data_IF_417716965899
#
_entry.id   IF_417716965899
#
_cell.length_a   1.000
_cell.length_b   1.000
_cell.length_c   1.000
_cell.angle_alpha   90.00
_cell.angle_beta   90.00
_cell.angle_gamma   90.00
#
_symmetry.space_group_name_H-M   'P 1'
#
loop_
_entity.id
_entity.type
_entity.pdbx_description
1 polymer ?
#
# COMPACT_ATOMS: atom_id res chain seq x y z
N UNK A 1 3.82 11.67 22.83
CA UNK A 1 4.13 10.65 22.44
C UNK A 1 2.99 9.54 23.02
N UNK A 2 3.15 8.78 22.61
CA UNK A 2 2.05 7.27 23.14
C UNK A 2 2.40 6.08 23.04
N UNK A 3 3.12 5.64 24.03
CA UNK A 3 3.59 3.93 23.84
C UNK A 3 2.72 2.93 23.55
N UNK A 4 3.01 1.87 22.53
CA UNK A 4 2.33 0.84 22.30
C UNK A 4 1.58 0.20 23.54
N UNK A 5 2.71 0.35 24.17
CA UNK A 5 2.55 -0.62 26.01
C UNK A 5 1.20 0.29 26.29
N UNK A 6 0.93 1.38 26.79
CA UNK A 6 -0.05 2.53 26.67
C UNK A 6 -0.66 3.58 26.09
N UNK A 7 -1.58 2.47 25.16
CA UNK A 7 -1.88 3.68 23.95
C UNK A 7 -3.14 4.48 24.19
N UNK A 8 -3.70 4.28 24.83
CA UNK A 8 -4.84 5.28 25.64
C UNK A 8 -4.83 6.82 25.69
N UNK A 9 -3.22 7.13 25.90
CA UNK A 9 -2.32 8.17 26.07
C UNK A 9 -2.28 8.93 24.78
N UNK A 10 -2.61 8.34 23.40
CA UNK A 10 -2.95 8.87 21.95
C UNK A 10 -4.46 9.56 22.06
N UNK A 11 -5.39 9.04 22.62
CA UNK A 11 -6.58 9.56 23.03
C UNK A 11 -6.84 10.74 23.31
N UNK A 12 -5.46 11.23 23.93
CA UNK A 12 -5.52 13.08 24.73
C UNK A 12 -5.46 13.99 22.81
N UNK A 13 -6.67 14.90 23.36
CA UNK A 13 -6.79 16.42 22.64
C UNK A 13 -5.10 16.46 21.94
N UNK A 14 -4.84 16.37 20.63
CA UNK A 14 -6.23 16.78 19.54
C UNK A 14 -6.86 15.40 18.91
N UNK A 15 -6.44 14.58 19.55
CA UNK A 15 -6.59 13.16 19.11
C UNK A 15 -8.36 12.91 18.85
N UNK A 16 -9.09 12.78 18.22
CA UNK A 16 -10.84 12.31 18.10
C UNK A 16 -11.16 11.25 17.53
N UNK A 17 -11.75 9.87 17.82
CA UNK A 17 -11.70 9.26 17.73
C UNK A 17 -12.76 8.56 16.67
N UNK A 18 -13.51 9.47 16.52
CA UNK A 18 -14.76 10.01 15.64
C UNK A 18 -14.20 10.37 14.18
N UNK A 19 -13.02 10.72 14.21
CA UNK A 19 -12.25 10.68 12.80
C UNK A 19 -11.65 9.72 12.25
N UNK A 20 -11.46 9.66 11.29
CA UNK A 20 -11.25 8.58 10.07
C UNK A 20 -9.28 8.65 10.97
N UNK A 21 -8.69 7.76 11.15
CA UNK A 21 -7.28 7.88 11.91
C UNK A 21 -6.44 7.32 10.19
N UNK A 22 -5.28 7.75 10.46
CA UNK A 22 -4.16 7.73 9.56
C UNK A 22 -3.02 6.94 10.31
N UNK A 23 -2.39 5.68 10.03
CA UNK A 23 -0.70 5.73 10.82
C UNK A 23 0.11 5.59 9.45
N UNK A 24 1.14 5.92 9.47
CA UNK A 24 2.01 5.71 8.78
C UNK A 24 3.56 5.39 9.50
N UNK A 25 3.90 4.10 8.84
CA UNK A 25 5.23 3.16 9.49
C UNK A 25 6.24 3.86 8.09
N UNK A 26 7.38 4.10 8.57
CA UNK A 26 8.27 4.19 7.85
C UNK A 26 9.44 3.04 7.96
N UNK A 27 10.52 2.88 7.06
CA UNK A 27 11.17 1.28 6.68
C UNK A 27 12.19 1.35 7.86
N UNK A 28 12.94 0.64 7.33
CA UNK A 28 14.48 -0.13 7.22
C UNK A 28 15.42 1.33 7.60
N UNK A 29 15.85 1.46 9.22
CA UNK A 29 16.65 3.27 8.80
C UNK A 29 16.14 3.65 8.66
N UNK A 30 14.77 4.23 8.96
CA UNK A 30 13.82 5.25 8.70
C UNK A 30 14.10 6.19 10.31
N UNK A 31 13.48 7.19 10.29
CA UNK A 31 13.20 8.22 11.02
C UNK A 31 12.49 9.35 11.33
N UNK A 32 11.92 9.67 12.46
CA UNK A 32 10.55 10.45 12.51
C UNK A 32 11.04 11.99 11.77
N UNK A 33 12.39 12.24 11.92
CA UNK A 33 12.87 13.85 11.20
C UNK A 33 13.24 13.56 9.69
N UNK A 34 13.16 12.36 9.10
CA UNK A 34 14.34 12.02 7.99
C UNK A 34 13.38 12.56 6.55
N UNK A 35 14.36 13.28 5.34
CA UNK A 35 13.73 13.43 4.20
C UNK A 35 12.83 12.21 3.66
N UNK A 36 12.79 11.54 4.15
CA UNK A 36 11.71 9.98 3.34
C UNK A 36 9.99 10.11 4.05
N UNK A 37 10.41 10.64 5.65
CA UNK A 37 9.39 10.03 6.35
C UNK A 37 8.26 11.11 6.62
N UNK A 38 9.24 12.71 6.45
CA UNK A 38 8.51 14.02 6.37
C UNK A 38 7.71 13.86 5.45
N UNK A 39 7.90 14.10 3.59
CA UNK A 39 6.99 13.66 2.50
C UNK A 39 5.76 13.51 2.75
N UNK A 40 5.52 11.89 3.17
CA UNK A 40 4.13 11.98 3.54
C UNK A 40 3.19 12.56 5.06
N UNK A 41 4.25 12.58 5.89
CA UNK A 41 3.11 13.23 6.69
C UNK A 41 3.11 14.57 6.54
N UNK A 42 3.94 15.19 6.23
CA UNK A 42 3.59 16.98 5.45
C UNK A 42 2.71 16.72 4.31
N UNK A 43 2.41 15.60 3.29
CA UNK A 43 1.28 15.87 2.21
C UNK A 43 0.00 15.89 2.99
N UNK A 44 -0.35 14.49 4.39
CA UNK A 44 -1.58 14.95 5.03
C UNK A 44 -1.83 15.92 5.84
N UNK A 45 -0.58 16.66 6.35
CA UNK A 45 -0.51 18.15 7.17
C UNK A 45 -0.69 19.14 6.16
N UNK A 46 -0.41 18.88 5.38
CA UNK A 46 -0.19 20.42 4.02
C UNK A 46 -1.68 20.49 3.44
N UNK A 47 -2.33 19.48 3.37
CA UNK A 47 -3.79 19.61 2.37
C UNK A 47 -3.84 20.66 3.95
N UNK A 48 -3.51 21.26 5.10
CA UNK A 48 -3.89 22.30 5.87
C UNK A 48 -5.36 23.05 6.29
N UNK A 49 -6.28 21.85 5.77
CA UNK A 49 -7.47 22.29 6.09
C UNK A 49 -8.54 20.68 6.17
N UNK A 50 -8.03 19.94 6.44
CA UNK A 50 -7.96 18.51 6.98
C UNK A 50 -8.46 18.38 7.98
N UNK A 51 -9.06 18.98 9.39
CA UNK A 51 -9.62 18.93 10.49
C UNK A 51 -10.96 17.98 10.81
N UNK A 52 -10.40 16.96 9.45
CA UNK A 52 -11.43 15.63 9.51
C UNK A 52 -11.10 14.11 9.69
N UNK A 53 -9.88 14.46 9.86
CA UNK A 53 -8.72 12.97 10.03
C UNK A 53 -7.92 12.91 11.09
N UNK A 54 -7.41 11.72 11.77
CA UNK A 54 -6.21 11.75 12.77
C UNK A 54 -5.19 11.73 11.89
N UNK A 55 -3.61 11.71 12.10
CA UNK A 55 -2.44 11.42 11.74
C UNK A 55 -1.65 11.30 12.68
N UNK A 56 -1.30 9.77 12.60
CA UNK A 56 -0.55 9.41 13.47
C UNK A 56 0.78 8.96 12.54
N UNK A 57 2.04 9.58 12.72
CA UNK A 57 3.63 8.88 12.90
C UNK A 57 3.80 7.64 13.47
N UNK A 58 3.98 6.58 13.38
CA UNK A 58 4.40 5.07 13.92
C UNK A 58 5.83 5.50 14.33
N UNK A 59 6.24 6.00 15.16
CA UNK A 59 8.16 5.93 15.60
C UNK A 59 8.53 4.41 16.18
N UNK A 60 9.30 3.79 15.20
CA UNK A 60 9.55 2.29 15.60
C UNK A 60 11.36 2.80 15.67
N UNK A 61 12.53 4.18 15.13
CA UNK A 61 13.32 4.35 14.41
C UNK A 61 14.68 3.68 15.62
N UNK A 62 14.29 2.97 17.15
CA UNK A 62 15.06 2.68 17.61
C UNK A 62 15.06 1.14 16.93
N UNK A 63 14.26 0.44 16.85
CA UNK A 63 13.70 -0.78 16.56
C UNK A 63 14.54 -1.09 14.93
N UNK A 64 13.98 -0.21 13.97
CA UNK A 64 14.22 0.02 12.70
C UNK A 64 15.81 0.19 11.97
N UNK A 65 16.73 1.07 12.95
CA UNK A 65 17.98 1.40 13.22
C UNK A 65 19.01 0.21 12.16
N UNK A 66 20.45 0.49 11.78
CA UNK A 66 21.19 0.02 11.84
C UNK A 66 22.51 0.17 13.28
N UNK A 67 22.40 -1.20 13.64
CA UNK A 67 23.67 -1.40 14.52
C UNK A 67 24.51 -2.65 14.39
N UNK A 68 24.55 -2.72 13.41
CA UNK A 68 25.86 -3.69 12.97
C UNK A 68 26.43 -2.41 11.95
N UNK A 69 27.52 -2.67 11.60
CA UNK A 69 28.31 -2.23 10.62
C UNK A 69 28.12 -2.45 9.37
N UNK A 70 27.65 -1.48 8.22
CA UNK A 70 27.03 -1.59 7.00
C UNK A 70 27.70 -2.22 5.92
N UNK A 71 28.66 -2.98 6.41
CA UNK A 71 28.77 -3.63 5.58
C UNK A 71 28.41 -5.15 5.25
N UNK A 72 29.00 -5.87 4.20
CA UNK A 72 28.25 -7.19 3.84
C UNK A 72 28.11 -8.14 4.83
N UNK A 73 28.47 -8.00 5.68
CA UNK A 73 28.38 -9.50 6.96
C UNK A 73 27.28 -8.64 8.00
N UNK A 74 27.60 -7.40 8.35
CA UNK A 74 26.66 -7.05 8.95
C UNK A 74 25.56 -6.64 8.70
N UNK A 75 25.09 -6.22 7.31
CA UNK A 75 24.15 -6.61 6.32
C UNK A 75 23.38 -8.05 6.49
N UNK A 76 23.97 -8.86 6.31
CA UNK A 76 23.90 -10.40 6.31
C UNK A 76 23.18 -11.16 7.72
N UNK A 77 24.43 -9.99 8.43
CA UNK A 77 23.44 -10.96 10.08
C UNK A 77 22.37 -10.07 10.47
N UNK A 78 22.40 -8.83 10.34
CA UNK A 78 21.66 -8.33 10.88
C UNK A 78 20.03 -7.79 10.51
N UNK A 79 19.74 -7.94 9.36
CA UNK A 79 18.74 -8.23 8.57
C UNK A 79 17.69 -9.23 8.98
N UNK A 80 18.28 -10.73 8.66
CA UNK A 80 17.27 -11.96 8.98
C UNK A 80 16.94 -11.68 10.78
N UNK A 81 17.92 -11.77 11.38
CA UNK A 81 17.93 -11.71 12.96
C UNK A 81 17.62 -10.30 13.66
N UNK A 82 17.42 -9.23 13.50
CA UNK A 82 17.13 -8.14 14.07
C UNK A 82 15.74 -7.28 13.48
N UNK A 83 16.23 -6.79 12.01
CA UNK A 83 15.11 -6.56 11.43
C UNK A 83 13.94 -6.35 11.12
N UNK A 84 13.82 -8.11 10.97
CA UNK A 84 12.33 -8.69 10.35
C UNK A 84 11.79 -9.36 11.91
N UNK A 85 12.79 -9.67 12.94
CA UNK A 85 12.51 -9.97 14.16
C UNK A 85 11.82 -8.62 15.16
N UNK A 86 12.35 -7.84 14.63
CA UNK A 86 11.88 -6.22 15.14
C UNK A 86 10.17 -5.64 14.67
N UNK A 87 10.57 -5.91 13.44
CA UNK A 87 9.22 -5.69 12.70
C UNK A 87 8.20 -6.68 12.86
N UNK A 88 8.52 -7.65 12.90
CA UNK A 88 7.13 -8.40 13.58
C UNK A 88 6.78 -7.97 14.87
N UNK A 89 7.55 -7.87 16.02
CA UNK A 89 7.64 -8.20 17.01
C UNK A 89 6.59 -6.77 17.67
N UNK A 90 7.11 -5.55 16.65
CA UNK A 90 6.49 -4.00 16.54
C UNK A 90 5.09 -4.06 16.09
N UNK A 91 4.95 -4.65 15.07
CA UNK A 91 3.89 -5.34 13.97
C UNK A 91 2.57 -5.93 15.22
N UNK A 92 3.19 -6.73 15.95
CA UNK A 92 2.27 -7.36 16.74
C UNK A 92 1.96 -6.46 17.51
N UNK A 93 3.01 -5.58 18.51
CA UNK A 93 2.06 -4.56 19.60
C UNK A 93 1.19 -3.71 19.13
N UNK A 94 1.52 -3.28 17.78
CA UNK A 94 0.73 -2.12 17.29
C UNK A 94 -0.28 -2.70 17.03
N UNK A 95 -0.64 -4.29 16.71
CA UNK A 95 -2.11 -4.53 16.45
C UNK A 95 -2.84 -4.87 17.62
N UNK A 96 -2.11 -5.11 18.75
CA UNK A 96 -2.56 -5.45 20.22
C UNK A 96 -3.17 -3.99 21.01
N UNK A 97 -1.99 -2.76 20.44
CA UNK A 97 -2.35 -1.30 20.93
C UNK A 97 -3.83 -0.57 19.87
N UNK A 98 -3.92 -0.93 18.72
CA UNK A 98 -5.13 -0.87 17.65
C UNK A 98 -6.20 -1.38 18.54
N UNK A 99 -6.07 -2.80 19.25
CA UNK A 99 -7.47 -3.44 20.26
C UNK A 99 -7.57 -2.85 21.19
N UNK A 100 -6.84 -2.41 22.06
CA UNK A 100 -6.84 -1.76 23.13
C UNK A 100 -7.85 -0.23 23.13
N UNK A 101 -7.02 0.06 21.85
CA UNK A 101 -7.72 1.46 21.51
C UNK A 101 -9.39 1.58 21.15
N UNK A 102 -9.54 0.23 20.31
CA UNK A 102 -10.86 0.36 20.00
C UNK A 102 -11.72 -0.25 21.01
N UNK A 103 -11.35 -0.83 22.39
CA UNK A 103 -11.79 -0.97 23.30
C UNK A 103 -12.36 0.50 23.81
N UNK A 104 -11.80 1.72 23.93
CA UNK A 104 -11.39 2.86 23.83
C UNK A 104 -12.40 3.64 22.86
N UNK A 105 -13.12 3.26 21.90
CA UNK A 105 -13.74 3.97 20.87
C UNK A 105 -13.46 3.93 19.64
N UNK A 106 -12.10 3.83 19.71
CA UNK A 106 -11.48 3.61 18.02
C UNK A 106 -12.00 2.85 17.24
N UNK A 107 -12.53 3.66 15.99
CA UNK A 107 -13.45 2.78 14.81
C UNK A 107 -12.05 2.42 13.78
N UNK A 108 -12.01 1.04 14.06
CA UNK A 108 -10.99 0.05 13.32
C UNK A 108 -11.76 0.16 11.93
N UNK A 109 -13.01 0.33 11.78
CA UNK A 109 -13.13 0.57 10.19
C UNK A 109 -13.16 1.83 9.44
N UNK A 110 -13.04 2.38 10.06
CA UNK A 110 -12.29 3.96 9.91
C UNK A 110 -11.10 4.13 9.92
N UNK A 111 -9.94 2.96 10.51
CA UNK A 111 -8.44 3.09 10.10
C UNK A 111 -7.39 2.58 8.54
N UNK A 112 -6.68 3.28 8.26
CA UNK A 112 -5.85 3.62 7.34
C UNK A 112 -4.60 3.07 7.88
N UNK A 113 -4.22 1.99 7.80
CA UNK A 113 -2.50 1.75 7.62
C UNK A 113 -2.10 2.28 6.72
N UNK A 114 -0.90 2.48 6.55
CA UNK A 114 0.20 3.13 4.99
C UNK A 114 1.65 2.80 5.87
N UNK A 115 2.48 1.90 5.10
CA UNK A 115 3.68 1.00 5.46
C UNK A 115 4.66 1.54 3.89
N UNK A 116 5.90 1.61 4.27
CA UNK A 116 6.87 1.46 3.24
C UNK A 116 8.06 0.68 3.81
N UNK A 117 8.41 -0.21 2.72
CA UNK A 117 9.50 -1.32 2.80
C UNK A 117 9.11 -2.29 4.26
N UNK A 118 10.26 -2.23 4.62
CA UNK A 118 10.09 -3.05 6.11
C UNK A 118 8.82 -2.59 6.54
N UNK A 119 8.40 -0.89 7.21
CA UNK A 119 6.64 -0.97 7.22
C UNK A 119 5.78 -1.42 6.80
N UNK A 120 5.59 -1.91 5.33
CA UNK A 120 4.35 -2.03 5.13
C UNK A 120 4.49 -3.87 5.69
N UNK A 121 5.29 -4.47 6.13
CA UNK A 121 4.90 -5.78 6.66
C UNK A 121 4.47 -5.66 8.42
N UNK A 122 5.60 -4.24 9.20
CA UNK A 122 4.90 -4.20 10.22
C UNK A 122 3.44 -3.54 10.38
N UNK A 123 3.10 -2.81 9.43
CA UNK A 123 0.99 -2.96 9.07
C UNK A 123 0.74 -4.29 9.08
N UNK A 124 0.99 -5.07 8.06
CA UNK A 124 0.47 -6.27 7.63
C UNK A 124 0.59 -7.43 9.06
N UNK A 125 1.11 -6.86 10.08
CA UNK A 125 1.38 -7.84 11.16
C UNK A 125 0.68 -7.45 12.16
N UNK A 126 0.14 -5.88 11.94
CA UNK A 126 -1.19 -5.18 13.04
C UNK A 126 -2.22 -6.06 12.40
N UNK A 127 -2.37 -5.81 10.96
CA UNK A 127 -3.58 -6.58 10.40
C UNK A 127 -3.84 -8.20 11.08
N UNK A 128 -3.20 -8.68 10.77
CA UNK A 128 -3.38 -10.05 11.26
C UNK A 128 -3.45 -10.24 12.73
N UNK A 129 -3.02 -9.43 13.33
CA UNK A 129 -3.70 -9.76 14.68
C UNK A 129 -5.10 -8.63 15.12
N UNK A 130 -5.59 -7.59 14.32
CA UNK A 130 -6.52 -7.36 14.42
C UNK A 130 -7.77 -8.32 14.01
N UNK A 131 -7.16 -8.81 12.75
CA UNK A 131 -8.05 -9.89 12.24
C UNK A 131 -8.48 -11.00 13.01
N UNK A 132 -7.22 -11.48 13.51
CA UNK A 132 -7.56 -13.07 14.75
C UNK A 132 -8.41 -12.39 15.84
N UNK A 133 -8.83 -11.17 16.36
CA UNK A 133 -9.30 -10.81 17.20
C UNK A 133 -11.11 -10.90 16.59
N UNK A 134 -11.44 -11.46 15.63
CA UNK A 134 -12.63 -10.43 15.38
C UNK A 134 -12.97 -9.18 15.10
N UNK A 135 -12.15 -8.65 15.03
CA UNK A 135 -12.48 -6.44 15.32
C UNK A 135 -12.78 -6.53 13.56
N UNK A 136 -11.59 -7.16 12.98
CA UNK A 136 -11.81 -6.65 11.45
C UNK A 136 -12.44 -8.40 10.43
N UNK A 137 -13.99 -8.17 10.57
CA UNK A 137 -14.67 -8.87 9.77
C UNK A 137 -14.44 -9.33 8.37
N UNK A 138 -13.57 -9.92 8.04
CA UNK A 138 -13.20 -10.33 6.67
C UNK A 138 -14.36 -10.87 5.64
N UNK A 139 -14.68 -10.77 4.95
CA UNK A 139 -15.61 -10.67 3.57
C UNK A 139 -16.19 -12.29 3.63
N UNK A 140 -17.02 -12.64 3.95
CA UNK A 140 -17.69 -14.23 3.59
C UNK A 140 -17.24 -14.37 2.37
N UNK A 141 -16.28 -15.06 2.15
CA UNK A 141 -16.05 -16.04 0.72
C UNK A 141 -17.45 -16.74 0.39
N UNK A 142 -18.23 -16.15 -0.70
CA UNK A 142 -19.00 -17.04 -1.62
C UNK A 142 -18.53 -17.44 -1.83
N UNK A 143 -18.20 -19.33 -1.45
CA UNK A 143 -17.64 -20.51 -2.08
C UNK A 143 -18.79 -20.42 -3.58
N UNK A 144 -18.31 -20.08 -4.34
CA UNK A 144 -18.73 -20.26 -5.86
C UNK A 144 -17.81 -22.17 -5.90
N UNK A 145 -18.58 -22.93 -5.69
CA UNK A 145 -18.23 -23.96 -6.19
C UNK A 145 -18.50 -24.39 -7.38
N UNK A 146 -17.08 -24.54 -8.31
CA UNK A 146 -17.33 -24.47 -9.91
C UNK A 146 -18.06 -26.05 -10.21
N UNK A 147 -19.50 -26.65 -10.27
CA UNK A 147 -19.82 -27.45 -11.13
C UNK A 147 -19.67 -27.34 -12.25
N UNK A 148 -18.44 -28.62 -13.06
CA UNK A 148 -18.53 -28.80 -14.29
C UNK A 148 -19.61 -29.21 -15.00
N UNK A 149 -20.54 -28.81 -15.66
CA UNK A 149 -21.44 -28.88 -16.59
C UNK A 149 -22.82 -28.23 -16.72
N UNK A 150 -22.50 -28.25 -17.88
CA UNK A 150 -23.30 -27.93 -19.28
C UNK A 150 -22.54 -27.34 -20.63
N UNK A 151 -23.08 -27.78 -21.76
CA UNK A 151 -22.52 -27.74 -22.93
C UNK A 151 -22.44 -26.64 -23.99
N UNK A 152 -21.30 -26.79 -24.35
CA UNK A 152 -20.72 -25.43 -25.65
C UNK A 152 -22.18 -24.96 -26.53
N UNK A 153 -22.74 -23.89 -26.28
CA UNK A 153 -23.53 -22.94 -27.50
C UNK A 153 -22.57 -22.29 -28.27
N UNK A 154 -22.44 -21.77 -29.61
CA UNK A 154 -21.91 -20.71 -30.32
C UNK A 154 -22.73 -19.59 -30.38
N UNK A 155 -22.58 -18.55 -30.21
CA UNK A 155 -23.10 -17.00 -29.98
C UNK A 155 -22.25 -16.40 -31.21
N UNK A 156 -22.66 -15.95 -32.68
CA UNK A 156 -21.92 -15.14 -32.91
C UNK A 156 -21.63 -13.94 -33.08
N UNK A 157 -20.74 -13.54 -33.15
CA UNK A 157 -20.31 -11.52 -32.60
C UNK A 157 -20.97 -10.59 -33.41
N UNK A 158 -22.17 -9.78 -33.05
CA UNK A 158 -22.74 -8.52 -33.29
C UNK A 158 -21.07 -7.80 -33.39
N UNK A 159 -21.10 -7.02 -34.14
CA UNK A 159 -19.63 -5.73 -34.07
C UNK A 159 -20.50 -4.98 -33.17
N UNK A 160 -19.57 -4.75 -31.94
CA UNK A 160 -19.74 -2.90 -31.21
C UNK A 160 -18.37 -2.55 -31.02
N UNK A 161 -18.82 -1.38 -32.09
CA UNK A 161 -17.63 -0.42 -32.01
C UNK A 161 -17.26 0.42 -30.68
N UNK A 162 -16.33 0.52 -30.07
CA UNK A 162 -15.90 1.51 -29.46
C UNK A 162 -16.23 2.13 -28.14
N UNK A 163 -14.98 2.21 -27.30
CA UNK A 163 -15.10 3.09 -26.05
C UNK A 163 -14.71 2.18 -24.83
N UNK A 164 -13.75 2.94 -24.03
CA UNK A 164 -13.48 2.75 -23.05
C UNK A 164 -14.34 2.76 -21.69
N UNK A 165 -14.89 2.33 -21.04
CA UNK A 165 -15.73 2.90 -20.50
C UNK A 165 -15.25 3.71 -19.18
N UNK A 166 -15.39 5.06 -19.18
CA UNK A 166 -15.31 5.53 -17.81
C UNK A 166 -16.84 5.56 -17.20
N UNK A 167 -16.97 4.39 -16.49
CA UNK A 167 -17.39 4.42 -15.33
C UNK A 167 -17.51 5.57 -14.11
N UNK A 168 -17.68 6.40 -14.64
CA UNK A 168 -18.19 7.51 -13.71
C UNK A 168 -19.40 7.75 -13.06
N UNK A 169 -19.48 6.66 -12.27
CA UNK A 169 -20.84 6.66 -11.57
C UNK A 169 -20.52 7.48 -10.28
N UNK A 170 -21.16 8.79 -10.19
CA UNK A 170 -22.06 9.09 -9.13
C UNK A 170 -21.23 9.25 -7.80
N UNK A 171 -20.24 9.78 -7.64
CA UNK A 171 -18.99 9.51 -6.07
C UNK A 171 -20.33 9.85 -4.99
N UNK A 172 -20.79 8.89 -4.55
CA UNK A 172 -21.06 8.95 -3.21
C UNK A 172 -20.08 8.55 -2.29
N UNK A 173 -19.28 9.00 -1.53
CA UNK A 173 -18.86 9.16 -0.38
C UNK A 173 -19.20 7.21 0.03
N UNK A 174 -18.57 6.73 0.07
CA UNK A 174 -18.65 5.28 0.54
C UNK A 174 -18.05 5.32 1.60
N UNK A 175 -18.48 5.00 3.06
CA UNK A 175 -17.49 5.23 4.02
C UNK A 175 -16.29 4.26 3.97
N UNK A 176 -15.27 4.79 4.68
CA UNK A 176 -14.13 4.71 4.62
C UNK A 176 -14.29 3.28 5.27
N UNK A 177 -13.38 2.19 4.94
CA UNK A 177 -13.01 0.66 5.40
C UNK A 177 -11.94 0.62 5.29
N UNK A 178 -12.24 -0.44 6.61
CA UNK A 178 -10.42 -0.38 7.26
C UNK A 178 -9.56 -0.93 6.05
N UNK A 179 -7.71 0.08 5.93
CA UNK A 179 -7.26 -0.16 4.62
C UNK A 179 -5.91 -0.33 5.18
N UNK A 180 -5.26 -1.26 4.32
CA UNK A 180 -3.79 -1.20 4.43
C UNK A 180 -3.20 -0.56 3.17
N UNK A 181 -2.39 0.18 3.30
CA UNK A 181 -1.58 0.75 1.65
C UNK A 181 -0.16 0.73 2.14
N UNK A 182 0.29 -0.83 1.46
CA UNK A 182 1.93 -1.09 1.32
C UNK A 182 2.41 -0.13 0.24
N UNK A 183 3.66 0.75 0.55
CA UNK A 183 4.72 1.59 -0.26
C UNK A 183 5.43 0.63 -0.56
N UNK A 184 5.27 0.15 -1.54
CA UNK A 184 6.99 -0.97 -2.26
C UNK A 184 7.62 -1.72 -0.69
N UNK A 185 6.79 -2.71 -0.74
CA UNK A 185 7.58 -3.69 0.50
C UNK A 185 8.61 -4.38 0.51
N UNK A 186 9.35 -4.49 1.02
CA UNK A 186 10.37 -4.95 1.30
C UNK A 186 10.42 -6.75 0.67
N UNK A 187 10.90 -7.22 -0.76
CA UNK A 187 11.61 -8.21 -1.09
C UNK A 187 12.12 -9.29 0.20
N UNK A 188 13.37 -9.01 0.20
CA UNK A 188 14.19 -9.97 1.08
C UNK A 188 13.59 -10.95 2.31
N UNK A 189 13.67 -12.01 1.72
CA UNK A 189 12.80 -13.02 3.22
C UNK A 189 11.55 -13.12 3.12
N UNK A 190 11.13 -12.03 2.55
CA UNK A 190 9.55 -11.81 1.77
C UNK A 190 9.10 -12.42 0.81
N UNK A 191 9.81 -12.66 -0.03
CA UNK A 191 9.84 -12.78 -1.59
C UNK A 191 10.35 -14.24 -1.89
N UNK A 192 9.97 -15.28 -3.08
CA UNK A 192 9.78 -16.62 -3.21
C UNK A 192 9.79 -17.99 -2.79
N UNK A 193 10.03 -18.76 -2.71
CA UNK A 193 9.58 -19.90 -2.83
C UNK A 193 9.68 -20.40 -1.11
N UNK A 194 10.70 -19.91 -0.36
CA UNK A 194 10.59 -20.30 1.17
C UNK A 194 10.76 -18.71 2.15
N UNK A 195 9.23 -18.15 2.22
CA UNK A 195 9.06 -16.82 2.17
C UNK A 195 8.59 -16.28 4.06
N UNK A 196 8.87 -15.46 4.58
CA UNK A 196 8.33 -15.29 5.54
C UNK A 196 6.75 -14.35 5.06
N UNK A 197 5.79 -14.69 6.21
CA UNK A 197 4.35 -14.34 5.96
C UNK A 197 4.69 -12.87 6.47
N UNK A 198 4.71 -11.93 5.14
CA UNK A 198 4.57 -10.76 5.54
C UNK A 198 3.67 -9.94 5.37
N UNK A 199 3.35 -8.61 4.33
CA UNK A 199 1.99 -8.11 4.13
C UNK A 199 0.94 -9.08 2.87
N UNK A 200 -0.08 -9.04 3.05
CA UNK A 200 -1.24 -9.90 2.53
C UNK A 200 -2.50 -9.45 2.08
N UNK A 201 -2.90 -10.25 1.32
CA UNK A 201 -4.53 -9.77 1.28
C UNK A 201 -5.38 -10.71 2.30
N UNK A 202 -5.93 -9.37 2.71
CA UNK A 202 -6.97 -9.86 3.65
C UNK A 202 -6.64 -9.20 5.23
N UNK A 203 -5.14 -8.80 5.07
CA UNK A 203 -4.73 -8.40 6.45
C UNK A 203 -5.75 -6.86 7.17
N UNK A 204 -6.17 -6.54 5.65
CA UNK A 204 -7.66 -5.76 6.25
C UNK A 204 -8.62 -6.00 5.72
N UNK A 205 -9.84 -5.16 5.41
CA UNK A 205 -10.71 -4.92 4.50
C UNK A 205 -10.17 -5.01 2.96
N UNK A 206 -9.14 -4.19 3.11
CA UNK A 206 -8.91 -3.83 1.59
C UNK A 206 -7.34 -3.35 1.99
N UNK A 207 -6.69 -4.05 1.33
CA UNK A 207 -5.29 -3.91 0.73
C UNK A 207 -4.58 -3.80 -0.39
N UNK A 208 -3.97 -2.23 -0.96
CA UNK A 208 -3.54 -2.10 -1.97
C UNK A 208 -1.74 -1.98 -2.09
N UNK A 209 -1.38 -2.10 -2.93
CA UNK A 209 0.08 -2.12 -2.86
C UNK A 209 0.64 -1.09 -4.14
N UNK A 210 1.97 -0.42 -4.10
CA UNK A 210 2.44 0.04 -4.97
C UNK A 210 4.06 -0.98 -5.00
N UNK A 211 4.49 -0.90 -6.15
CA UNK A 211 5.55 -1.53 -6.67
C UNK A 211 6.05 -0.37 -7.37
N UNK A 212 7.85 -0.17 -6.77
CA UNK A 212 8.73 0.38 -7.56
C UNK A 212 9.84 0.32 -8.05
N UNK A 213 10.20 -0.83 -6.98
CA UNK A 213 11.46 -1.47 -7.19
C UNK A 213 11.18 -2.67 -7.01
N UNK A 214 10.20 -3.67 -7.84
CA UNK A 214 10.09 -4.85 -7.38
C UNK A 214 11.25 -5.97 -7.75
N UNK A 215 12.29 -5.65 -7.76
CA UNK A 215 13.19 -6.06 -8.88
C UNK A 215 14.45 -6.29 -7.81
N UNK A 216 14.51 -5.26 -7.04
CA UNK A 216 15.87 -5.35 -5.89
C UNK A 216 15.83 -4.95 -4.57
N UNK A 217 14.66 -3.97 -3.80
CA UNK A 217 14.64 -3.93 -2.68
C UNK A 217 13.00 -4.46 -2.31
N UNK A 218 12.05 -4.04 -3.65
CA UNK A 218 10.51 -4.10 -3.47
C UNK A 218 9.96 -5.82 -3.71
N UNK A 219 8.75 -5.95 -2.86
CA UNK A 219 8.83 -7.18 -3.49
C UNK A 219 7.60 -7.81 -4.45
N UNK A 220 8.17 -8.60 -5.40
CA UNK A 220 7.58 -8.76 -7.12
C UNK A 220 6.33 -9.54 -6.65
N UNK A 221 6.49 -10.01 -5.88
CA UNK A 221 4.60 -10.79 -5.74
C UNK A 221 3.62 -10.24 -5.39
N UNK A 222 2.00 -10.52 -5.67
CA UNK A 222 0.87 -9.84 -5.41
C UNK A 222 0.48 -9.70 -3.90
N UNK A 223 0.29 -8.77 -3.24
CA UNK A 223 0.34 -8.70 -1.67
C UNK A 223 -0.66 -8.02 -1.56
N UNK A 224 -1.69 -7.69 -2.22
CA UNK A 224 -2.88 -6.49 -2.48
C UNK A 224 -4.07 -7.19 -2.46
N UNK A 225 -5.20 -6.96 -2.66
CA UNK A 225 -6.61 -6.78 -2.90
C UNK A 225 -6.11 -6.08 -4.95
N UNK A 226 -5.69 -5.26 -4.68
CA UNK A 226 -4.79 -4.34 -5.37
C UNK A 226 -3.65 -4.08 -5.55
N UNK A 227 -2.59 -4.45 -6.77
CA UNK A 227 -1.15 -4.36 -6.97
C UNK A 227 -0.96 -3.35 -7.90
N UNK A 228 -0.23 -2.02 -7.86
CA UNK A 228 -0.07 -1.03 -8.85
C UNK A 228 1.41 -1.42 -9.07
N UNK A 229 1.81 -1.24 -10.56
CA UNK A 229 3.00 -1.50 -10.78
C UNK A 229 3.29 -0.25 -11.23
N UNK A 230 4.13 0.77 -10.49
CA UNK A 230 4.68 1.50 -11.29
C UNK A 230 5.19 1.79 -12.29
N UNK A 231 5.13 2.52 -13.69
CA UNK A 231 6.30 2.86 -14.91
C UNK A 231 6.30 1.00 -15.09
N UNK A 232 5.30 0.15 -14.65
CA UNK A 232 5.47 -1.64 -15.44
C UNK A 232 6.88 -1.76 -15.04
N UNK A 233 7.11 -2.51 -13.77
CA UNK A 233 8.35 -3.53 -13.60
C UNK A 233 9.47 -3.08 -14.16
N UNK A 234 9.74 -1.75 -14.16
CA UNK A 234 11.00 -1.31 -14.66
C UNK A 234 12.43 -1.18 -13.70
N UNK A 235 12.87 -2.08 -14.29
CA UNK A 235 14.77 -1.65 -13.42
C UNK A 235 14.97 -0.38 -12.58
N UNK A 236 14.88 0.75 -12.99
CA UNK A 236 14.56 2.09 -12.48
C UNK A 236 13.21 3.04 -12.63
N UNK A 237 12.86 3.97 -11.79
CA UNK A 237 12.21 4.47 -12.03
C UNK A 237 12.15 5.89 -12.75
N UNK A 238 11.31 6.67 -13.36
CA UNK A 238 11.75 7.90 -14.22
C UNK A 238 12.60 8.64 -13.37
N UNK A 239 13.36 9.11 -13.62
CA UNK A 239 14.27 9.95 -12.85
C UNK A 239 15.63 10.15 -12.15
N UNK A 240 15.22 8.81 -11.75
CA UNK A 240 16.12 8.10 -10.80
C UNK A 240 17.61 8.27 -11.69
N UNK A 241 19.09 8.36 -10.77
CA UNK A 241 20.40 8.55 -10.91
C UNK A 241 20.72 7.14 -11.22
N UNK A 242 21.58 6.67 -11.99
CA UNK A 242 22.61 5.17 -12.44
C UNK A 242 23.04 4.78 -11.25
N UNK A 243 23.73 5.71 -10.42
CA UNK A 243 24.66 5.23 -9.02
C UNK A 243 23.78 4.74 -7.86
N UNK A 244 22.49 4.99 -8.06
CA UNK A 244 21.13 4.90 -6.64
C UNK A 244 20.26 4.47 -7.30
N UNK A 245 20.13 3.59 -8.24
CA UNK A 245 18.65 3.16 -8.98
C UNK A 245 17.82 2.27 -7.96
N UNK A 246 18.55 1.46 -6.89
CA UNK A 246 17.75 0.31 -6.61
C UNK A 246 16.94 1.67 -5.23
N UNK A 247 17.76 2.61 -4.75
CA UNK A 247 17.98 3.33 -3.41
C UNK A 247 16.60 4.60 -3.85
N UNK A 248 16.59 5.27 -5.19
CA UNK A 248 15.87 5.72 -5.47
C UNK A 248 14.49 5.47 -5.67
N UNK A 249 14.36 4.41 -6.46
CA UNK A 249 13.38 3.75 -6.66
C UNK A 249 12.72 3.00 -5.78
N UNK A 250 13.01 2.86 -5.07
CA UNK A 250 12.21 2.71 -3.63
C UNK A 250 12.01 3.32 -3.09
N UNK A 251 12.41 4.38 -2.77
CA UNK A 251 11.88 5.84 -2.37
C UNK A 251 10.80 6.84 -3.09
N UNK A 252 10.66 6.31 -4.37
CA UNK A 252 9.25 6.49 -5.48
C UNK A 252 8.13 6.45 -5.10
N UNK A 253 8.55 5.41 -4.13
CA UNK A 253 6.64 5.03 -3.64
C UNK A 253 6.65 5.75 -2.72
N UNK A 254 7.33 6.90 -1.53
CA UNK A 254 6.71 7.65 -0.40
C UNK A 254 6.28 9.25 -1.42
N UNK A 255 7.37 9.45 -2.23
CA UNK A 255 7.13 10.49 -3.75
C UNK A 255 5.30 10.50 -4.18
N UNK A 256 5.59 9.65 -4.47
CA UNK A 256 4.24 9.18 -5.47
C UNK A 256 2.93 8.73 -4.50
N UNK A 257 3.14 8.27 -3.03
CA UNK A 257 2.08 8.50 -1.86
C UNK A 257 2.22 9.98 -1.79
N UNK A 258 2.45 10.72 -1.11
CA UNK A 258 2.97 12.27 -0.72
C UNK A 258 1.86 12.99 -1.94
N UNK A 259 2.44 12.80 -3.17
CA UNK A 259 2.13 13.65 -4.36
C UNK A 259 0.18 13.21 -4.49
N UNK A 260 0.11 11.94 -4.43
CA UNK A 260 -1.68 11.22 -4.74
C UNK A 260 -2.58 11.84 -3.71
N UNK A 261 -2.19 11.83 -2.46
CA UNK A 261 -2.59 12.51 -1.35
C UNK A 261 -3.73 13.65 -1.71
N UNK A 262 -3.08 14.65 -2.27
CA UNK A 262 -3.14 15.81 -2.88
C UNK A 262 -3.88 15.93 -4.39
N UNK A 263 -3.97 14.81 -4.81
CA UNK A 263 -4.63 14.65 -6.22
C UNK A 263 -5.13 13.18 -6.44
N UNK A 264 -6.40 13.71 -5.74
CA UNK A 264 -7.48 12.77 -6.08
C UNK A 264 -7.94 12.15 -7.81
N UNK A 265 -6.95 12.33 -8.77
CA UNK A 265 -6.92 12.35 -10.33
C UNK A 265 -5.90 11.86 -10.45
N UNK A 266 -4.69 12.27 -10.22
CA UNK A 266 -3.75 12.25 -10.75
C UNK A 266 -3.19 10.53 -10.68
N UNK A 267 -2.86 9.62 -9.92
CA UNK A 267 -2.53 8.33 -10.66
C UNK A 267 -3.70 7.54 -10.69
N UNK A 268 -3.64 8.08 -12.17
CA UNK A 268 -4.81 6.61 -12.76
C UNK A 268 -4.18 5.84 -13.15
N UNK A 269 -4.51 4.30 -12.97
CA UNK A 269 -4.00 3.12 -13.60
C UNK A 269 -4.80 2.43 -14.26
N UNK A 270 -4.47 1.32 -15.29
CA UNK A 270 -5.04 0.36 -15.97
C UNK A 270 -5.42 -0.70 -15.44
N UNK A 271 -5.92 -1.81 -15.52
CA UNK A 271 -6.12 -3.17 -14.96
C UNK A 271 -5.04 -3.73 -15.88
N UNK A 272 -4.23 -5.10 -16.34
CA UNK A 272 -4.11 -5.51 -16.68
C UNK A 272 -3.51 -7.14 -16.37
N UNK A 273 -3.12 -8.15 -17.08
CA UNK A 273 -2.81 -9.17 -16.67
C UNK A 273 -1.10 -8.82 -16.01
N UNK A 274 -0.07 -8.65 -17.04
CA UNK A 274 1.20 -7.91 -16.98
C UNK A 274 1.45 -7.18 -17.14
N UNK A 275 2.65 -6.89 -17.28
CA UNK A 275 3.60 -5.39 -17.96
C UNK A 275 3.52 -5.60 -19.48
N UNK A 276 4.14 -7.07 -19.77
CA UNK A 276 3.74 -7.56 -21.70
C UNK A 276 2.89 -6.90 -21.99
N UNK A 277 1.55 -7.17 -21.63
CA UNK A 277 -0.05 -6.83 -22.20
C UNK A 277 -0.10 -5.50 -22.01
N UNK A 278 0.00 -4.64 -21.07
CA UNK A 278 -0.31 -2.82 -21.12
C UNK A 278 0.80 -2.71 -21.99
N UNK A 279 2.00 -3.09 -22.02
CA UNK A 279 3.07 -2.35 -22.81
C UNK A 279 2.73 -2.51 -24.27
N UNK A 280 1.98 -3.97 -24.90
CA UNK A 280 1.69 -3.69 -26.18
C UNK A 280 0.71 -3.82 -26.66
N UNK A 281 -0.35 -2.77 -25.61
CA UNK A 281 -1.43 -1.72 -26.22
C UNK A 281 -2.60 -3.37 -26.27
N UNK A 282 -2.39 -4.68 -26.44
CA UNK A 282 -3.94 -5.77 -26.13
C UNK A 282 -4.23 -5.41 -24.58
N UNK A 283 -5.46 -5.22 -24.66
CA UNK A 283 -6.54 -5.72 -23.86
C UNK A 283 -6.30 -3.98 -22.63
N UNK A 284 -5.76 -3.23 -23.00
CA UNK A 284 -5.98 -1.61 -22.81
C UNK A 284 -7.82 -1.12 -22.75
N UNK A 285 -8.13 -1.18 -23.81
CA UNK A 285 -9.34 -0.89 -24.44
C UNK A 285 -10.51 -1.35 -23.22
N UNK A 286 -10.27 -2.41 -22.67
CA UNK A 286 -11.67 -2.82 -21.74
C UNK A 286 -10.81 -3.04 -20.19
N UNK A 287 -9.76 -2.53 -19.96
CA UNK A 287 -9.44 -2.53 -18.45
C UNK A 287 -10.36 -1.50 -17.98
N UNK A 288 -10.30 -1.96 -16.45
CA UNK A 288 -10.83 -1.05 -15.70
C UNK A 288 -9.98 -0.06 -15.14
N UNK A 289 -10.35 1.63 -15.22
CA UNK A 289 -9.53 2.31 -14.35
C UNK A 289 -9.51 2.44 -13.28
N UNK A 290 -8.76 3.15 -12.46
CA UNK A 290 -8.61 2.92 -11.07
C UNK A 290 -7.94 4.18 -10.89
N UNK A 291 -8.50 4.88 -9.80
CA UNK A 291 -7.42 6.18 -9.29
C UNK A 291 -6.79 5.78 -7.97
N UNK A 292 -5.71 5.47 -7.92
CA UNK A 292 -5.11 5.38 -6.60
C UNK A 292 -4.63 6.53 -5.28
N UNK A 293 -4.79 5.99 -4.63
CA UNK A 293 -4.66 6.92 -2.89
C UNK A 293 -5.86 6.73 -2.14
N UNK A 294 -6.46 7.94 -1.97
CA UNK A 294 -7.56 8.45 -0.99
C UNK A 294 -9.10 8.27 -1.58
N UNK A 295 -9.00 7.81 -2.92
CA UNK A 295 -9.87 7.97 -3.46
C UNK A 295 -9.93 6.48 -4.20
N UNK A 296 -9.53 5.30 -3.67
CA UNK A 296 -9.43 3.82 -4.53
C UNK A 296 -10.47 3.91 -4.28
N UNK A 297 -10.78 2.59 -5.22
CA UNK A 297 -12.31 1.88 -5.38
C UNK A 297 -11.95 0.73 -4.42
N UNK A 298 -12.21 0.43 -3.10
CA UNK A 298 -12.20 -1.02 -2.10
C UNK A 298 -12.23 -2.17 -2.54
N UNK A 299 -13.79 -1.79 -3.55
CA UNK A 299 -14.52 -3.17 -4.62
C UNK A 299 -13.38 -3.50 -5.94
N UNK A 300 -12.21 -2.90 -6.13
CA UNK A 300 -11.24 -3.55 -7.16
C UNK A 300 -10.22 -4.23 -6.63
N UNK A 301 -9.77 -5.36 -7.90
CA UNK A 301 -9.44 -6.44 -7.28
C UNK A 301 -8.01 -6.14 -8.70
N UNK A 302 -7.19 -7.07 -8.25
CA UNK A 302 -5.82 -7.54 -9.59
C UNK A 302 -4.79 -6.34 -9.59
N UNK A 303 -4.15 -6.34 -11.09
CA UNK A 303 -3.37 -5.55 -10.59
C UNK A 303 -3.14 -4.48 -12.01
N UNK A 304 -2.64 -3.96 -11.89
CA UNK A 304 -3.04 -1.95 -12.49
C UNK A 304 -1.43 -1.40 -12.78
N UNK A 305 -1.45 -1.13 -13.78
CA UNK A 305 -0.14 -0.09 -14.32
C UNK A 305 -0.30 1.03 -14.52
N UNK A 306 0.48 2.19 -14.48
CA UNK A 306 0.65 3.66 -14.45
C UNK A 306 2.12 3.86 -15.23
N UNK A 307 2.39 4.93 -15.92
CA UNK A 307 3.57 5.44 -15.79
C UNK A 307 3.51 7.10 -15.28
N UNK A 308 4.53 7.43 -15.20
CA UNK A 308 4.95 9.00 -13.97
C UNK A 308 5.96 9.92 -15.12
N UNK A 309 6.01 10.98 -14.58
CA UNK A 309 7.02 12.04 -14.93
C UNK A 309 8.53 11.32 -14.13
N UNK A 310 9.43 12.14 -14.73
CA UNK A 310 10.82 11.85 -13.80
C UNK A 310 10.80 12.86 -13.08
N UNK A 311 9.84 13.62 -12.99
CA UNK A 311 10.10 14.77 -11.82
C UNK A 311 8.62 15.35 -11.16
N UNK A 312 8.53 15.79 -10.41
CA UNK A 312 7.11 16.66 -9.90
C UNK A 312 6.59 17.78 -11.19
N UNK A 313 5.48 17.59 -11.38
CA UNK A 313 3.99 16.36 -10.63
C UNK A 313 4.62 15.26 -11.23
N UNK A 314 4.40 14.32 -10.76
CA UNK A 314 4.83 12.74 -11.08
C UNK A 314 3.58 12.22 -11.82
N UNK A 315 2.87 12.56 -11.31
CA UNK A 315 1.52 12.23 -11.89
C UNK A 315 1.00 12.61 -13.57
N UNK A 316 -0.08 11.90 -14.02
CA UNK A 316 -0.10 11.62 -15.84
C UNK A 316 -1.26 11.66 -15.78
N UNK A 317 -2.71 11.66 -14.37
CA UNK A 317 -4.18 11.52 -15.12
C UNK A 317 -3.92 10.29 -15.90
N UNK A 318 -4.80 10.52 -16.75
CA UNK A 318 -5.68 9.48 -17.81
C UNK A 318 -4.43 9.31 -19.06
N UNK A 319 -3.30 10.62 -18.78
CA UNK A 319 -2.33 10.05 -19.57
C UNK A 319 -1.13 8.75 -19.34
N UNK A 320 -1.20 8.85 -17.89
CA UNK A 320 -0.57 7.81 -17.05
C UNK A 320 -1.04 6.50 -17.73
N UNK A 321 -2.14 5.90 -17.82
CA UNK A 321 -2.29 4.52 -18.20
C UNK A 321 -2.08 4.59 -19.67
N UNK A 322 -1.47 4.48 -20.06
CA UNK A 322 -1.19 4.15 -21.74
C UNK A 322 0.49 4.41 -21.66
N UNK A 323 1.00 3.04 -22.26
CA UNK A 323 2.12 2.42 -22.52
C UNK A 323 3.25 3.14 -23.64
#
# INVERSE_FOLDING_TARGET
MAPLTAPESLLDPPFNVNLTTVIYAFGYNGSINDNTTLPVINAYLEYKQRSDINVVLMNWEREARIVLPLNLIGAAVQYPTTAIVNTRTVGNELGAALLRLSELGLDLDKLHLSGHSLGAHLIGYAGKVTRSSGKIISRRISHHTYNNSHPMEALVPERVVGGARDDASTFKKKGLSSRITGLDPAGPLFDGPVSLVGLQPGDARFVDVIHTNPIFLGDPDRLGDVDIRFNCDMLHQPGCPRNYIERCSHFRALLYFAESINSPRGFAAVQARACLDWRSGRNNRDGRILYWAENIDTQARGTYYLRTNRSPPFERGLNGIRP
#
